data_IF_931254546978
#
_entry.id   IF_931254546978
#
_cell.length_a   1.000
_cell.length_b   1.000
_cell.length_c   1.000
_cell.angle_alpha   90.00
_cell.angle_beta   90.00
_cell.angle_gamma   90.00
#
_symmetry.space_group_name_H-M   'P 1'
#
loop_
_entity.id
_entity.type
_entity.pdbx_description
1 polymer ?
#
# COMPACT_ATOMS: atom_id res chain seq x y z
N UNK A 1 4.44 -7.10 -3.44
CA UNK A 1 5.11 -6.53 -3.78
C UNK A 1 5.82 -5.01 -2.76
N UNK A 2 6.78 -5.20 -1.58
CA UNK A 2 6.78 -3.87 -0.73
C UNK A 2 7.49 -2.95 -2.12
N UNK A 3 7.29 -1.53 -1.60
CA UNK A 3 8.09 -0.72 -2.45
C UNK A 3 9.72 -0.56 -1.89
N UNK A 4 10.19 -0.50 -3.06
CA UNK A 4 12.09 -0.31 -2.84
C UNK A 4 12.34 0.56 -2.34
N UNK A 5 11.99 2.08 -2.40
CA UNK A 5 12.36 3.05 -1.30
C UNK A 5 10.89 4.18 -1.18
N UNK A 6 11.34 4.58 -0.41
CA UNK A 6 10.54 6.14 0.41
C UNK A 6 10.27 6.82 -0.93
N UNK A 7 10.88 7.11 -1.88
CA UNK A 7 10.71 8.28 -3.14
C UNK A 7 9.72 7.34 -3.77
N UNK A 8 10.11 6.25 -4.15
CA UNK A 8 9.15 5.48 -5.15
C UNK A 8 7.64 5.21 -4.53
N UNK A 9 7.69 5.21 -3.16
CA UNK A 9 6.08 5.36 -1.97
C UNK A 9 5.47 6.57 -2.95
N UNK A 10 6.33 7.61 -2.29
CA UNK A 10 5.39 9.03 -2.60
C UNK A 10 5.76 9.34 -3.81
N UNK A 11 6.36 8.60 -5.07
CA UNK A 11 5.32 8.76 -6.33
C UNK A 11 4.90 8.00 -6.79
N UNK A 12 4.61 6.64 -6.39
CA UNK A 12 3.48 5.63 -6.78
C UNK A 12 2.30 6.35 -5.84
N UNK A 13 1.78 6.76 -4.64
CA UNK A 13 0.77 7.24 -4.19
C UNK A 13 0.20 8.97 -4.94
N UNK A 14 1.56 9.34 -5.45
CA UNK A 14 0.96 10.74 -5.95
C UNK A 14 0.63 10.28 -7.65
N UNK A 15 1.06 9.44 -8.23
CA UNK A 15 0.51 9.04 -9.35
C UNK A 15 -0.81 8.40 -9.36
N UNK A 16 -1.22 7.33 -8.12
CA UNK A 16 -2.68 6.76 -8.05
C UNK A 16 -3.57 8.27 -7.67
N UNK A 17 -3.11 9.25 -7.01
CA UNK A 17 -4.18 10.58 -6.97
C UNK A 17 -4.26 11.42 -8.31
N UNK A 18 -3.91 11.24 -9.49
CA UNK A 18 -3.03 11.44 -10.57
C UNK A 18 -2.64 12.65 -10.40
N UNK A 19 -1.56 13.08 -9.28
CA UNK A 19 -0.94 14.04 -8.85
C UNK A 19 0.86 13.84 -9.59
N UNK A 20 1.18 12.62 -10.05
CA UNK A 20 2.23 12.25 -10.29
C UNK A 20 2.66 12.71 -11.76
N UNK A 21 3.78 13.46 -11.68
CA UNK A 21 4.05 13.80 -12.73
C UNK A 21 5.37 12.88 -13.57
N UNK A 22 5.72 11.43 -13.55
CA UNK A 22 6.65 10.72 -13.42
C UNK A 22 5.84 9.88 -14.63
N UNK A 23 4.77 10.19 -15.72
CA UNK A 23 4.22 9.08 -16.90
C UNK A 23 3.87 7.78 -16.38
N UNK A 24 3.37 7.52 -14.87
CA UNK A 24 3.29 6.32 -14.04
C UNK A 24 1.78 6.66 -14.06
N UNK A 25 1.38 5.15 -15.23
CA UNK A 25 -0.53 5.17 -15.10
C UNK A 25 -1.06 5.02 -13.58
N UNK A 26 -2.92 5.98 -13.53
CA UNK A 26 -2.77 5.95 -12.62
C UNK A 26 -2.87 4.62 -11.99
N UNK A 27 -4.12 3.66 -12.71
CA UNK A 27 -4.35 2.03 -12.75
C UNK A 27 -3.17 1.32 -12.37
N UNK A 28 -1.83 1.82 -12.92
CA UNK A 28 -0.60 0.86 -12.50
C UNK A 28 -0.15 1.15 -10.75
N UNK A 29 -0.08 2.56 -10.69
CA UNK A 29 -0.27 3.08 -8.98
C UNK A 29 -0.80 2.27 -8.24
N UNK A 30 -2.26 2.63 -8.47
CA UNK A 30 -3.52 2.19 -7.83
C UNK A 30 -3.39 -0.13 -7.41
N UNK A 31 -3.02 -0.42 -8.50
CA UNK A 31 -2.36 -1.70 -8.27
C UNK A 31 -1.65 -2.24 -7.33
N UNK A 32 -0.53 -1.21 -7.81
CA UNK A 32 0.86 -1.62 -7.21
C UNK A 32 0.21 -1.06 -5.53
N UNK A 33 -0.41 -0.35 -5.10
CA UNK A 33 -0.37 0.24 -3.70
C UNK A 33 -1.37 -1.03 -3.12
N UNK A 34 -2.35 -1.78 -3.99
CA UNK A 34 -2.99 -2.38 -3.49
C UNK A 34 -2.59 -4.22 -3.19
N UNK A 35 -1.13 -4.25 -3.70
CA UNK A 35 -0.03 -5.28 -3.49
C UNK A 35 0.68 -4.89 -3.02
N UNK A 36 1.04 -4.04 -2.78
CA UNK A 36 1.88 -3.56 -1.34
C UNK A 36 1.74 -3.21 -0.06
N UNK A 37 0.11 -3.07 0.32
CA UNK A 37 -0.56 -3.23 1.47
C UNK A 37 -0.37 -4.50 2.05
N UNK A 38 0.44 -4.35 3.09
CA UNK A 38 0.09 -6.00 3.82
C UNK A 38 -1.42 -6.29 4.20
N UNK A 39 -1.39 -7.50 3.60
CA UNK A 39 -3.12 -7.90 4.24
C UNK A 39 -3.65 -7.53 5.65
N UNK A 40 -4.14 -6.95 5.68
CA UNK A 40 -4.34 -6.81 7.38
C UNK A 40 -4.62 -8.36 8.25
N UNK A 41 -3.90 -9.03 8.53
CA UNK A 41 -3.79 -10.21 9.21
C UNK A 41 -4.61 -9.69 10.34
N UNK A 42 -5.89 -10.27 9.97
CA UNK A 42 -7.16 -10.76 10.95
C UNK A 42 -6.49 -11.32 12.39
N UNK A 43 -6.27 -10.24 13.29
CA UNK A 43 -5.70 -10.33 14.65
C UNK A 43 -6.71 -11.56 15.48
N UNK A 44 -6.85 -13.06 14.94
CA UNK A 44 -7.61 -13.79 15.39
C UNK A 44 -7.66 -13.19 16.74
N UNK A 45 -8.75 -13.35 17.33
CA UNK A 45 -8.73 -12.51 18.73
C UNK A 45 -8.26 -13.30 19.67
N UNK A 46 -7.36 -13.34 20.68
CA UNK A 46 -6.73 -13.42 21.64
C UNK A 46 -7.69 -13.31 22.43
N UNK A 47 -9.08 -14.10 22.68
CA UNK A 47 -9.95 -14.24 24.07
C UNK A 47 -8.99 -15.05 24.81
N UNK A 48 -8.35 -14.94 25.49
CA UNK A 48 -7.53 -15.57 26.66
C UNK A 48 -8.36 -14.50 27.57
N UNK A 49 -9.08 -15.19 28.31
CA UNK A 49 -9.36 -15.42 29.85
C UNK A 49 -9.03 -14.20 30.74
N UNK A 50 -9.54 -13.38 30.82
CA UNK A 50 -10.09 -12.66 32.48
C UNK A 50 -9.43 -13.81 33.58
N UNK A 51 -8.56 -13.38 34.20
CA UNK A 51 -8.20 -13.72 35.32
C UNK A 51 -8.77 -13.12 36.24
#
# INVERSE_FOLDING_TARGET
MPFKSAKQRRAMYAAASGRGKIGISKKAAKKFIKHSKPKKRRTLGRNRKRR
#
